data_IF_497756513965
#
_entry.id   IF_497756513965
#
_cell.length_a   1.000
_cell.length_b   1.000
_cell.length_c   1.000
_cell.angle_alpha   90.00
_cell.angle_beta   90.00
_cell.angle_gamma   90.00
#
_symmetry.space_group_name_H-M   'P 1'
#
loop_
_entity.id
_entity.type
_entity.pdbx_description
1 polymer ?
#
# COMPACT_ATOMS: atom_id res chain seq x y z
N UNK A 1 18.19 14.58 1.26
CA UNK A 1 17.30 13.96 1.17
C UNK A 1 16.14 13.55 0.52
N UNK A 2 16.13 11.98 0.71
CA UNK A 2 15.39 11.81 -0.80
C UNK A 2 14.16 12.13 -1.07
N UNK A 3 13.41 11.97 -2.31
CA UNK A 3 12.08 12.59 -2.87
C UNK A 3 10.67 11.48 -1.85
N UNK A 4 11.01 10.35 -1.79
CA UNK A 4 10.31 9.30 -1.28
C UNK A 4 11.24 8.30 -0.31
N UNK A 5 10.45 8.25 0.54
CA UNK A 5 10.69 6.93 1.51
C UNK A 5 9.91 5.86 0.33
N UNK A 6 10.28 4.85 0.43
CA UNK A 6 9.37 3.60 -0.08
C UNK A 6 9.56 2.63 0.91
N UNK A 7 8.07 1.74 1.87
CA UNK A 7 8.23 1.44 2.55
C UNK A 7 7.67 0.06 2.38
N UNK A 8 8.55 -1.37 2.79
CA UNK A 8 7.85 -2.85 2.33
C UNK A 8 7.68 -2.90 3.91
N UNK A 9 6.63 -3.09 4.27
CA UNK A 9 6.43 -4.09 5.65
C UNK A 9 5.60 -5.52 5.12
N UNK A 10 6.72 -6.50 6.09
CA UNK A 10 7.39 -7.60 5.57
C UNK A 10 7.29 -8.68 7.07
N UNK A 11 6.62 -9.78 6.75
CA UNK A 11 6.51 -10.99 8.44
C UNK A 11 6.94 -12.52 7.07
N UNK A 12 7.73 -12.89 7.46
CA UNK A 12 8.43 -14.68 6.94
C UNK A 12 7.60 -14.62 5.51
N UNK A 13 8.41 -13.85 4.43
CA UNK A 13 8.29 -13.73 3.11
C UNK A 13 9.10 -13.95 2.42
N UNK A 14 10.37 -14.50 2.57
CA UNK A 14 11.76 -14.10 2.02
C UNK A 14 11.54 -14.12 0.45
N UNK A 15 10.89 -15.05 -0.25
CA UNK A 15 10.85 -14.99 -1.81
C UNK A 15 10.39 -13.98 -1.98
N UNK A 16 8.97 -13.37 -1.93
CA UNK A 16 8.47 -12.48 -2.40
C UNK A 16 8.97 -11.07 -2.12
N UNK A 17 9.95 -10.97 -1.09
CA UNK A 17 10.11 -9.52 -0.46
C UNK A 17 11.21 -9.54 -1.31
N UNK A 18 12.41 -10.32 -1.65
CA UNK A 18 13.44 -10.14 -2.79
C UNK A 18 12.83 -9.92 -3.88
N UNK A 19 11.76 -9.91 -4.86
CA UNK A 19 10.83 -9.15 -6.42
C UNK A 19 10.40 -8.13 -5.79
N UNK A 20 9.78 -8.32 -4.58
CA UNK A 20 9.37 -6.84 -4.04
C UNK A 20 10.33 -5.72 -4.15
N UNK A 21 11.73 -5.93 -3.73
CA UNK A 21 12.95 -5.05 -3.55
C UNK A 21 13.10 -5.01 -4.93
N UNK A 22 13.76 -5.93 -5.52
CA UNK A 22 14.38 -5.72 -6.81
C UNK A 22 13.20 -5.01 -7.53
N UNK A 23 12.31 -5.09 -7.50
CA UNK A 23 11.22 -4.21 -8.44
C UNK A 23 10.98 -2.36 -7.96
N UNK A 24 11.78 -1.86 -6.63
CA UNK A 24 11.75 -0.46 -6.28
C UNK A 24 13.47 -0.34 -6.52
N UNK A 25 14.44 -1.49 -6.45
CA UNK A 25 15.81 -0.91 -6.75
C UNK A 25 15.63 -0.59 -7.93
N UNK A 26 14.71 -1.23 -8.98
CA UNK A 26 14.84 -0.78 -10.61
C UNK A 26 13.73 0.25 -10.92
N UNK A 27 13.60 1.14 -10.23
CA UNK A 27 12.87 2.50 -10.47
C UNK A 27 13.83 3.85 -10.99
N UNK A 28 13.47 4.42 -12.01
CA UNK A 28 14.41 5.17 -12.72
C UNK A 28 13.91 6.84 -12.29
N UNK A 29 14.22 7.87 -12.96
CA UNK A 29 14.47 9.35 -12.90
C UNK A 29 13.62 9.70 -11.34
N UNK A 30 13.99 9.22 -10.44
CA UNK A 30 13.30 9.62 -8.92
C UNK A 30 14.33 8.97 -7.87
N UNK A 31 14.79 9.82 -6.64
CA UNK A 31 15.32 10.01 -5.53
C UNK A 31 14.35 9.26 -4.28
N UNK A 32 14.58 8.18 -3.84
CA UNK A 32 14.62 7.56 -2.67
C UNK A 32 15.21 7.06 -1.83
N UNK A 33 14.69 6.36 -0.47
CA UNK A 33 15.28 5.72 0.71
C UNK A 33 14.45 4.62 0.22
N UNK A 34 14.43 3.45 1.08
CA UNK A 34 14.24 1.96 0.51
C UNK A 34 13.69 1.71 2.32
N UNK A 35 12.64 1.55 3.26
CA UNK A 35 12.66 0.94 4.29
C UNK A 35 11.98 -0.18 3.88
N UNK A 36 12.65 -1.42 4.80
CA UNK A 36 12.82 -2.84 4.89
C UNK A 36 12.26 -3.40 6.16
N UNK A 37 10.59 -2.91 6.79
CA UNK A 37 10.31 -3.16 7.81
C UNK A 37 9.62 -4.54 8.10
N UNK A 38 10.58 -5.33 9.07
CA UNK A 38 10.66 -6.74 9.77
C UNK A 38 9.52 -6.65 10.50
N UNK A 39 8.08 -7.10 10.72
CA UNK A 39 7.28 -7.57 11.79
C UNK A 39 7.60 -8.87 12.72
N UNK A 40 8.70 -9.10 12.50
CA UNK A 40 9.16 -10.27 13.39
C UNK A 40 8.96 -11.28 12.38
N UNK A 41 10.25 -12.25 12.78
CA UNK A 41 9.98 -13.70 12.26
C UNK A 41 11.64 -13.70 10.68
N UNK A 42 11.92 -14.42 10.32
CA UNK A 42 13.06 -14.79 9.68
C UNK A 42 12.49 -13.81 7.94
N UNK A 43 14.10 -13.17 7.79
CA UNK A 43 14.53 -12.32 7.08
C UNK A 43 15.93 -13.05 6.19
N UNK A 44 15.44 -13.29 5.29
CA UNK A 44 16.64 -13.75 4.35
C UNK A 44 17.90 -12.50 4.36
N UNK A 45 18.73 -12.80 3.65
CA UNK A 45 19.68 -11.95 2.93
C UNK A 45 19.26 -11.08 2.09
N UNK A 46 19.30 -9.79 2.55
CA UNK A 46 18.46 -8.25 2.12
C UNK A 46 20.04 -8.38 1.15
N UNK A 47 19.86 -7.40 -0.47
CA UNK A 47 21.10 -6.81 -1.02
C UNK A 47 21.92 -5.85 -0.38
N UNK A 48 22.76 -5.70 -0.63
CA UNK A 48 23.61 -4.75 -0.24
C UNK A 48 22.97 -3.30 -1.71
N UNK A 49 22.20 -1.96 -1.30
CA UNK A 49 22.04 -0.96 -1.78
C UNK A 49 22.15 -0.21 -0.30
N UNK A 50 22.71 1.09 -1.01
CA UNK A 50 23.14 2.47 0.02
C UNK A 50 21.82 3.10 0.75
N UNK A 51 20.68 2.90 -0.60
CA UNK A 51 19.37 3.28 -0.34
C UNK A 51 18.39 2.39 0.73
N UNK A 52 19.35 1.68 1.14
CA UNK A 52 17.95 0.59 2.25
C UNK A 52 18.52 0.66 3.63
N UNK A 53 17.05 0.50 4.20
CA UNK A 53 17.57 0.26 5.41
C UNK A 53 16.41 -0.65 5.92
N UNK A 54 17.08 -1.34 7.54
CA UNK A 54 16.28 -2.56 7.97
C UNK A 54 15.24 -1.65 9.22
N UNK A 55 14.95 -2.06 9.48
CA UNK A 55 14.05 -2.06 10.89
C UNK A 55 12.99 -2.84 11.46
N UNK A 56 13.02 -3.40 12.67
CA UNK A 56 12.29 -4.28 13.21
C UNK A 56 11.72 -4.00 13.90
N UNK A 57 9.88 -4.18 14.23
CA UNK A 57 8.33 -4.12 14.10
C UNK A 57 8.85 -4.84 15.64
N UNK A 58 9.30 -6.14 15.88
CA UNK A 58 9.09 -6.60 16.88
C UNK A 58 7.83 -7.61 17.18
N UNK A 59 6.75 -7.70 15.87
CA UNK A 59 6.18 -8.85 15.96
C UNK A 59 4.51 -7.98 16.56
N UNK A 60 4.63 -6.37 16.41
CA UNK A 60 3.33 -5.46 17.00
C UNK A 60 2.23 -5.43 15.55
N UNK A 61 2.93 -6.35 14.62
CA UNK A 61 1.56 -6.09 13.64
C UNK A 61 1.57 -5.44 12.67
N UNK A 62 0.83 -5.45 11.04
CA UNK A 62 1.36 -4.81 10.03
C UNK A 62 0.98 -3.53 10.25
N UNK A 63 0.06 -3.01 10.61
CA UNK A 63 -0.12 -1.41 11.35
C UNK A 63 0.94 -1.02 11.84
N UNK A 64 1.19 -1.48 13.21
CA UNK A 64 2.69 -1.09 13.90
C UNK A 64 3.91 -1.08 12.69
N UNK A 65 4.12 -2.10 11.82
CA UNK A 65 4.95 -2.34 11.02
C UNK A 65 5.44 -0.93 9.66
N UNK A 66 3.98 -0.61 9.32
CA UNK A 66 3.51 0.55 8.31
C UNK A 66 3.83 1.92 9.36
N UNK A 67 3.49 1.80 10.42
CA UNK A 67 3.88 3.42 11.35
C UNK A 67 5.01 3.50 11.32
N UNK A 68 5.39 2.39 11.80
CA UNK A 68 6.68 2.55 11.86
C UNK A 68 8.01 3.10 10.97
N UNK A 69 7.48 2.68 9.96
CA UNK A 69 7.98 2.78 8.63
C UNK A 69 7.60 4.47 8.06
N UNK A 70 6.67 5.11 8.47
CA UNK A 70 6.24 6.42 8.13
C UNK A 70 7.11 6.83 9.01
N UNK A 71 7.48 6.57 10.58
CA UNK A 71 7.97 7.03 11.46
C UNK A 71 9.32 7.87 11.27
N UNK A 72 10.02 6.52 10.37
CA UNK A 72 11.31 6.19 10.41
C UNK A 72 11.67 7.20 8.82
N UNK A 73 10.97 7.53 8.14
CA UNK A 73 11.04 7.67 6.81
C UNK A 73 11.36 8.99 6.38
N UNK A 74 12.63 9.70 5.81
CA UNK A 74 13.16 11.17 5.73
C UNK A 74 12.52 11.74 4.36
N UNK A 75 11.50 10.71 3.41
CA UNK A 75 11.68 11.31 2.04
C UNK A 75 10.81 12.64 2.06
N UNK A 76 10.19 13.39 1.31
CA UNK A 76 9.90 14.18 1.16
C UNK A 76 7.69 13.34 0.94
N UNK A 77 7.90 12.42 0.52
CA UNK A 77 6.18 11.78 0.13
C UNK A 77 7.06 10.27 0.98
N UNK A 78 5.78 9.31 1.07
CA UNK A 78 5.63 8.25 1.64
C UNK A 78 4.98 7.22 0.03
N UNK A 79 5.82 5.89 0.00
CA UNK A 79 5.60 4.95 -1.50
C UNK A 79 5.15 3.50 -0.85
N UNK A 80 4.26 3.53 -0.89
CA UNK A 80 4.21 2.18 -0.71
C UNK A 80 4.41 0.66 -0.99
N UNK A 81 4.74 -0.36 -0.96
CA UNK A 81 5.07 -1.61 -1.62
C UNK A 81 4.16 -2.74 -0.93
N UNK A 82 3.60 -3.62 -0.37
CA UNK A 82 3.30 -5.12 0.20
C UNK A 82 4.67 -5.85 -0.38
N UNK A 83 4.83 -6.84 0.41
CA UNK A 83 5.97 -7.68 0.17
C UNK A 83 5.72 -8.94 -0.80
N UNK A 84 4.69 -9.32 -0.57
CA UNK A 84 4.24 -9.64 -2.22
C UNK A 84 3.58 -9.25 -3.67
N UNK A 85 4.22 -7.81 -3.44
CA UNK A 85 3.15 -7.37 -4.93
C UNK A 85 4.67 -6.98 -5.71
N UNK A 86 4.51 -6.24 -6.81
CA UNK A 86 5.54 -5.99 -7.57
C UNK A 86 5.52 -4.33 -8.76
N UNK A 87 6.10 -3.62 -8.43
CA UNK A 87 6.19 -3.00 -9.35
C UNK A 87 6.64 -2.86 -10.80
N UNK A 88 5.79 -2.90 -11.84
CA UNK A 88 5.96 -3.72 -13.35
C UNK A 88 6.43 -2.18 -14.03
N UNK A 89 5.80 -0.80 -13.74
CA UNK A 89 6.64 0.16 -14.73
C UNK A 89 7.75 1.02 -13.66
N UNK A 90 8.76 0.97 -14.22
CA UNK A 90 10.15 1.73 -13.81
C UNK A 90 9.96 3.56 -13.75
N UNK A 91 8.85 3.87 -13.78
CA UNK A 91 8.84 5.41 -13.66
C UNK A 91 7.61 5.75 -12.79
N UNK A 92 7.18 4.57 -11.78
CA UNK A 92 6.51 4.66 -11.21
C UNK A 92 6.20 5.77 -10.27
N UNK A 93 7.64 6.11 -9.68
CA UNK A 93 8.41 7.22 -8.76
C UNK A 93 8.09 8.50 -9.46
N UNK A 94 8.63 8.46 -10.82
CA UNK A 94 8.79 9.52 -11.54
C UNK A 94 7.43 10.27 -11.90
N UNK A 95 6.66 9.33 -12.49
CA UNK A 95 4.87 9.73 -12.85
C UNK A 95 4.66 10.48 -11.37
N UNK A 96 4.90 9.67 -9.94
CA UNK A 96 4.03 10.14 -9.10
C UNK A 96 4.89 11.83 -8.41
N UNK A 97 6.25 11.51 -8.32
CA UNK A 97 6.70 13.18 -8.32
C UNK A 97 6.21 14.30 -9.03
N UNK A 98 6.18 13.67 -10.37
CA UNK A 98 5.89 14.65 -11.67
C UNK A 98 4.04 15.14 -10.97
N UNK A 99 3.12 14.21 -10.52
CA UNK A 99 1.63 14.64 -10.18
C UNK A 99 1.69 15.44 -8.93
N UNK A 100 2.83 14.81 -7.88
CA UNK A 100 3.05 15.72 -6.25
C UNK A 100 3.81 17.23 -6.79
N UNK A 101 4.14 17.37 -7.62
CA UNK A 101 5.12 19.08 -8.04
C UNK A 101 3.43 19.93 -8.91
N UNK A 102 2.82 18.88 -9.28
CA UNK A 102 1.62 19.62 -9.99
C UNK A 102 0.75 20.21 -9.00
N UNK A 103 0.92 19.79 -7.73
CA UNK A 103 -0.27 19.89 -6.82
C UNK A 103 -0.76 18.87 -6.09
N UNK A 104 -0.97 17.57 -6.53
CA UNK A 104 -1.24 16.55 -6.05
C UNK A 104 -0.57 15.99 -4.52
N UNK A 105 -1.36 16.24 -3.66
CA UNK A 105 -0.96 15.58 -2.29
C UNK A 105 -0.96 14.03 -2.16
N UNK A 106 -1.65 13.14 -3.02
CA UNK A 106 -1.81 11.97 -2.93
C UNK A 106 -2.60 11.20 -4.37
N UNK A 107 -1.54 10.36 -4.79
CA UNK A 107 -1.42 9.89 -5.92
C UNK A 107 -1.50 8.31 -5.59
N UNK A 108 -2.32 7.44 -6.77
CA UNK A 108 -2.64 6.44 -7.20
C UNK A 108 -2.67 5.53 -8.50
N UNK A 109 -2.11 4.40 -8.22
CA UNK A 109 -1.85 3.93 -9.78
C UNK A 109 -2.83 2.79 -10.10
N UNK A 110 -3.22 2.38 -11.33
CA UNK A 110 -3.64 1.31 -11.84
C UNK A 110 -2.95 0.20 -11.86
N UNK A 111 -3.02 -0.86 -11.64
CA UNK A 111 -2.47 -2.33 -11.24
C UNK A 111 -3.29 -3.63 -12.04
N UNK A 112 -2.42 -4.91 -11.87
CA UNK A 112 -2.95 -5.93 -12.58
C UNK A 112 -3.10 -7.07 -11.70
N UNK A 113 -4.86 -7.66 -11.18
CA UNK A 113 -4.20 -8.90 -10.46
C UNK A 113 -3.50 -9.88 -11.21
N UNK A 114 -2.70 -10.73 -10.52
CA UNK A 114 -1.75 -11.46 -10.99
C UNK A 114 -1.93 -12.56 -10.11
N UNK A 115 -2.18 -13.89 -10.94
CA UNK A 115 -2.74 -15.14 -9.70
C UNK A 115 -1.83 -16.26 -10.18
N UNK A 116 -1.59 -16.68 -8.80
CA UNK A 116 -0.48 -17.56 -9.12
C UNK A 116 -1.07 -19.50 -9.40
N UNK A 117 -2.39 -19.55 -9.51
CA UNK A 117 -2.72 -20.35 -9.95
C UNK A 117 -2.81 -20.96 -11.56
N UNK A 118 -2.16 -19.83 -12.25
CA UNK A 118 -2.02 -19.58 -13.45
C UNK A 118 -3.16 -18.72 -14.22
N UNK A 119 -4.00 -18.65 -13.71
CA UNK A 119 -5.37 -17.95 -14.17
C UNK A 119 -4.74 -16.57 -15.13
N UNK A 120 -5.18 -16.01 -15.83
CA UNK A 120 -5.07 -15.30 -16.49
C UNK A 120 -5.18 -14.12 -16.05
N UNK A 121 -4.14 -13.21 -15.96
CA UNK A 121 -3.98 -11.45 -15.14
C UNK A 121 -5.53 -11.10 -15.63
N UNK A 122 -5.63 -9.93 -14.90
CA UNK A 122 -7.06 -9.25 -14.81
C UNK A 122 -6.49 -7.61 -14.65
N UNK A 123 -6.54 -7.01 -15.54
CA UNK A 123 -6.58 -5.16 -14.94
C UNK A 123 -7.15 -4.75 -13.83
N UNK A 124 -6.80 -3.83 -12.78
CA UNK A 124 -7.53 -3.41 -11.91
C UNK A 124 -7.51 -1.43 -12.25
N UNK A 125 -7.94 -1.38 -12.73
CA UNK A 125 -8.15 0.32 -13.38
C UNK A 125 -9.60 0.77 -12.73
N UNK A 126 -9.44 1.49 -11.46
CA UNK A 126 -10.72 1.58 -11.01
C UNK A 126 -10.32 3.51 -10.70
N UNK A 127 -11.95 4.14 -10.71
CA UNK A 127 -11.70 5.52 -10.57
C UNK A 127 -11.73 5.46 -8.45
N UNK A 128 -11.25 6.65 -7.82
CA UNK A 128 -11.64 6.76 -6.45
C UNK A 128 -11.93 8.15 -6.32
N UNK A 129 -13.09 8.10 -5.86
CA UNK A 129 -13.78 9.53 -5.33
C UNK A 129 -14.38 9.01 -4.23
N UNK A 130 -14.85 10.08 -3.65
CA UNK A 130 -15.45 10.32 -1.72
C UNK A 130 -16.67 9.19 -1.96
N UNK A 131 -17.17 9.69 -3.11
CA UNK A 131 -18.55 8.50 -3.09
C UNK A 131 -18.34 6.64 -3.85
N UNK A 132 -17.10 6.94 -4.49
CA UNK A 132 -16.80 5.48 -4.72
C UNK A 132 -16.00 4.66 -3.61
N UNK A 133 -15.21 5.56 -2.42
CA UNK A 133 -14.14 5.04 -1.56
C UNK A 133 -15.52 4.99 -0.52
N UNK A 134 -16.31 5.69 -0.65
CA UNK A 134 -17.85 5.06 0.58
C UNK A 134 -18.43 3.52 0.32
N UNK A 135 -18.20 3.15 -0.50
CA UNK A 135 -18.92 1.68 -0.94
C UNK A 135 -17.85 0.68 -1.69
N UNK A 136 -16.73 1.11 -1.54
CA UNK A 136 -15.78 0.10 -1.91
C UNK A 136 -14.38 0.46 -2.12
N UNK A 137 -13.40 0.01 -1.30
CA UNK A 137 -12.02 -0.09 -1.40
C UNK A 137 -11.46 -0.08 -3.10
N UNK A 138 -11.17 1.07 -3.55
CA UNK A 138 -10.72 0.98 -4.99
C UNK A 138 -9.88 1.43 -5.84
N UNK A 139 -8.45 1.78 -4.39
CA UNK A 139 -7.15 1.58 -4.57
C UNK A 139 -6.29 0.88 -4.23
N UNK A 140 -5.35 0.49 -4.83
CA UNK A 140 -4.38 -0.85 -4.73
C UNK A 140 -3.39 0.49 -4.13
N UNK A 141 -3.22 -0.43 -2.62
CA UNK A 141 -1.72 0.24 -1.39
C UNK A 141 -0.78 -0.15 -2.57
N UNK A 142 -0.16 -0.92 -3.26
CA UNK A 142 1.21 -0.96 -3.67
C UNK A 142 1.54 -0.20 -4.60
N UNK A 143 0.13 0.78 -5.26
CA UNK A 143 0.27 1.77 -6.03
C UNK A 143 0.45 3.12 -5.13
N UNK A 144 -0.16 3.34 -4.28
CA UNK A 144 -0.19 4.31 -3.51
C UNK A 144 1.35 5.65 -3.31
N UNK A 145 1.33 6.66 -3.34
CA UNK A 145 1.83 7.41 -2.88
C UNK A 145 1.30 8.79 -2.12
N UNK A 146 2.06 9.18 -1.20
CA UNK A 146 1.50 10.79 -0.70
C UNK A 146 2.46 11.64 0.04
N UNK A 147 2.07 12.61 0.57
CA UNK A 147 2.75 13.91 0.83
C UNK A 147 3.35 13.30 2.16
N UNK A 148 4.39 13.84 2.92
CA UNK A 148 4.42 13.39 4.49
C UNK A 148 3.74 14.31 5.24
N UNK A 149 3.18 15.72 4.24
CA UNK A 149 2.67 16.69 4.64
C UNK A 149 1.48 16.40 5.25
N UNK A 150 0.26 15.78 3.86
CA UNK A 150 -0.70 15.08 4.28
C UNK A 150 -0.92 13.93 5.10
N UNK A 151 0.26 13.08 5.71
CA UNK A 151 0.34 12.29 6.65
C UNK A 151 0.23 12.66 8.21
N UNK A 152 1.25 13.97 8.48
CA UNK A 152 0.92 14.55 9.44
C UNK A 152 -0.14 15.42 9.82
N UNK A 153 -0.80 15.77 8.99
CA UNK A 153 -2.02 16.36 8.97
C UNK A 153 -3.20 15.76 9.37
N UNK A 154 -3.37 14.87 8.83
CA UNK A 154 -4.48 13.15 9.01
C UNK A 154 -4.48 12.37 10.33
N UNK A 155 -3.24 12.76 10.72
CA UNK A 155 -2.73 11.60 11.58
C UNK A 155 -2.22 10.59 11.49
N UNK A 156 -1.83 9.73 12.38
CA UNK A 156 -1.65 8.53 12.02
C UNK A 156 -2.64 7.24 11.90
N UNK A 157 -2.27 5.99 11.28
CA UNK A 157 -2.96 5.03 11.20
C UNK A 157 -3.45 4.42 12.81
N UNK A 158 -5.22 4.22 11.72
CA UNK A 158 -5.82 3.78 13.10
C UNK A 158 -5.55 2.12 13.26
N UNK A 159 -4.68 1.86 14.49
CA UNK A 159 -4.27 0.94 15.20
C UNK A 159 -5.64 -0.40 15.59
N UNK A 160 -6.80 0.00 15.96
CA UNK A 160 -8.10 -0.51 16.39
C UNK A 160 -8.20 -1.36 14.94
N UNK A 161 -8.24 -0.93 13.58
CA UNK A 161 -8.41 -1.43 12.49
C UNK A 161 -6.84 -2.25 12.05
N UNK A 162 -6.35 -3.36 12.12
CA UNK A 162 -6.09 -4.12 11.93
C UNK A 162 -5.66 -4.67 10.23
N UNK A 163 -7.44 -4.34 10.23
CA UNK A 163 -7.59 -4.86 8.64
C UNK A 163 -8.50 -3.84 8.24
N UNK A 164 -8.64 -3.26 6.90
CA UNK A 164 -8.88 -2.33 6.09
C UNK A 164 -8.23 -0.57 6.50
N UNK A 165 -7.02 -0.77 7.42
CA UNK A 165 -6.43 0.52 7.97
C UNK A 165 -6.06 0.95 6.71
N UNK A 166 -5.96 0.48 5.35
CA UNK A 166 -5.45 0.94 4.05
C UNK A 166 -6.71 2.07 3.42
N UNK A 167 -8.10 1.02 3.83
CA UNK A 167 -9.33 1.95 3.58
C UNK A 167 -10.23 2.95 4.66
N UNK A 168 -9.91 2.80 5.70
CA UNK A 168 -9.85 3.80 6.73
C UNK A 168 -8.96 4.96 6.22
N UNK A 169 -7.78 5.11 5.88
CA UNK A 169 -7.06 6.29 5.05
C UNK A 169 -7.43 6.82 4.57
N UNK A 170 -8.04 6.27 2.99
CA UNK A 170 -8.68 6.93 1.84
C UNK A 170 -9.45 7.43 2.30
N UNK A 171 -10.64 7.31 2.89
CA UNK A 171 -11.63 7.92 3.27
C UNK A 171 -11.55 9.06 3.92
N UNK A 172 -10.32 9.07 4.99
CA UNK A 172 -9.86 10.23 5.81
C UNK A 172 -8.98 10.93 4.83
N UNK A 173 -8.75 10.39 3.59
CA UNK A 173 -7.76 11.59 2.74
C UNK A 173 -8.71 12.51 1.90
N UNK A 174 -9.92 11.16 1.16
CA UNK A 174 -10.78 11.94 0.16
C UNK A 174 -11.63 12.93 1.46
N UNK A 175 -12.10 12.49 2.69
CA UNK A 175 -12.79 13.37 3.66
C UNK A 175 -11.73 15.11 3.53
N UNK A 176 -10.40 14.85 3.84
CA UNK A 176 -9.77 15.88 3.93
C UNK A 176 -9.84 16.90 2.64
N UNK A 177 -10.40 16.86 1.43
CA UNK A 177 -10.49 17.73 0.28
C UNK A 177 -9.10 17.74 -0.35
N UNK A 178 -8.06 17.07 0.24
CA UNK A 178 -6.64 17.25 0.03
C UNK A 178 -6.87 16.40 -1.84
N UNK A 179 -6.09 17.05 -3.02
CA UNK A 179 -5.63 16.75 -4.25
C UNK A 179 -5.34 15.68 -4.32
N UNK A 180 -6.56 14.98 -5.10
CA UNK A 180 -6.12 13.36 -5.03
C UNK A 180 -5.63 13.10 -6.90
N UNK A 181 -4.53 12.51 -7.47
CA UNK A 181 -3.63 12.22 -9.12
C UNK A 181 -3.73 10.68 -9.30
N UNK A 182 -5.04 10.28 -10.15
CA UNK A 182 -4.91 8.85 -10.78
C UNK A 182 -3.85 8.83 -11.74
N UNK A 183 -2.79 7.87 -11.62
CA UNK A 183 -2.05 7.50 -12.53
C UNK A 183 -2.74 6.52 -13.95
N UNK A 184 -3.50 6.58 -14.55
CA UNK A 184 -3.76 5.92 -15.60
C UNK A 184 -2.95 4.91 -16.48
N UNK A 185 -2.37 3.94 -15.75
CA UNK A 185 -1.15 3.25 -15.95
C UNK A 185 -1.12 2.01 -15.02
N UNK A 186 -0.71 0.67 -15.52
CA UNK A 186 -0.50 -0.24 -14.67
C UNK A 186 0.61 -0.20 -14.07
N UNK A 187 0.88 0.18 -12.85
CA UNK A 187 2.28 0.76 -12.05
C UNK A 187 2.79 -0.47 -11.29
N UNK A 188 1.65 -1.37 -10.65
CA UNK A 188 1.77 -2.63 -9.96
C UNK A 188 0.70 -3.90 -10.47
N UNK A 189 1.88 -4.93 -10.31
CA UNK A 189 1.04 -6.44 -10.23
C UNK A 189 0.65 -6.67 -8.75
N UNK A 190 -0.11 -7.22 -7.97
CA UNK A 190 -1.06 -7.64 -6.83
C UNK A 190 -1.32 -8.90 -7.51
N UNK A 191 -0.21 -9.85 -6.33
CA UNK A 191 -0.14 -11.23 -6.17
C UNK A 191 -1.17 -11.92 -5.68
N UNK A 192 -2.21 -12.67 -6.16
CA UNK A 192 -3.29 -13.18 -6.07
C UNK A 192 -2.76 -15.28 -5.85
N UNK A 193 -2.68 -15.04 -4.17
CA UNK A 193 -2.41 -16.34 -3.38
C UNK A 193 -3.23 -16.73 -2.22
N UNK A 194 -3.08 -18.10 -2.18
CA UNK A 194 -3.92 -18.69 -1.64
C UNK A 194 -3.46 -18.22 0.38
N UNK A 195 -2.50 -17.58 0.24
CA UNK A 195 -2.42 -16.90 1.57
C UNK A 195 -2.07 -15.16 1.95
N UNK A 196 -3.12 -14.81 0.97
CA UNK A 196 -3.24 -13.37 0.88
C UNK A 196 -4.03 -13.11 2.25
N UNK A 197 -3.88 -12.07 3.11
CA UNK A 197 -4.57 -11.46 4.02
C UNK A 197 -6.12 -11.71 3.83
N UNK A 198 -6.42 -11.28 2.65
CA UNK A 198 -7.94 -11.11 2.86
C UNK A 198 -8.69 -12.75 2.00
N UNK A 199 -7.83 -13.57 2.19
CA UNK A 199 -8.30 -15.09 1.67
C UNK A 199 -9.47 -15.15 3.38
N UNK A 200 -9.84 -16.60 3.21
CA UNK A 200 -11.12 -17.33 4.26
C UNK A 200 -10.66 -17.39 5.27
N UNK A 201 -8.93 -17.59 5.58
CA UNK A 201 -8.96 -18.09 7.09
C UNK A 201 -8.95 -16.78 7.43
N UNK A 202 -9.12 -15.17 7.46
CA UNK A 202 -9.44 -14.44 8.43
C UNK A 202 -10.53 -14.04 8.45
N UNK A 203 -11.81 -14.98 7.97
CA UNK A 203 -12.83 -13.98 6.84
C UNK A 203 -13.68 -13.27 8.61
N UNK A 204 -13.73 -14.26 10.00
CA UNK A 204 -14.51 -13.64 10.87
C UNK A 204 -13.88 -12.14 11.56
N UNK A 205 -12.31 -12.11 11.33
CA UNK A 205 -11.63 -10.76 11.94
C UNK A 205 -11.63 -9.70 10.80
N UNK A 206 -12.31 -9.97 9.85
CA UNK A 206 -12.33 -9.39 8.50
C UNK A 206 -13.79 -8.49 8.98
N UNK A 207 -14.80 -9.68 8.55
CA UNK A 207 -16.24 -9.24 9.09
C UNK A 207 -16.52 -7.74 9.97
N UNK A 208 -15.50 -8.20 11.06
CA UNK A 208 -15.57 -7.21 12.54
C UNK A 208 -15.06 -6.21 12.19
N UNK A 209 -13.85 -6.30 11.21
CA UNK A 209 -12.75 -4.87 11.08
C UNK A 209 -13.53 -3.98 10.21
N UNK A 210 -14.51 -4.77 9.05
CA UNK A 210 -15.25 -4.11 8.25
C UNK A 210 -16.40 -3.40 8.40
N UNK A 211 -17.33 -4.22 9.72
CA UNK A 211 -18.51 -3.81 10.52
C UNK A 211 -18.01 -2.36 11.71
N UNK A 212 -16.93 -2.41 12.10
CA UNK A 212 -16.16 -1.46 12.51
C UNK A 212 -15.85 0.04 12.29
N UNK A 213 -15.08 -0.55 10.92
CA UNK A 213 -14.85 0.80 9.76
C UNK A 213 -15.98 1.36 9.71
N UNK A 214 -16.79 0.68 8.84
CA UNK A 214 -18.40 1.12 8.54
C UNK A 214 -18.99 2.08 9.45
N UNK A 215 -19.16 1.53 10.97
CA UNK A 215 -19.38 2.89 11.80
C UNK A 215 -18.46 3.79 12.22
N UNK A 216 -17.43 3.29 12.25
CA UNK A 216 -16.42 4.63 12.60
C UNK A 216 -16.57 5.81 11.11
N UNK A 217 -17.26 5.09 10.06
CA UNK A 217 -17.08 6.07 9.29
C UNK A 217 -18.70 6.61 8.43
N UNK A 218 -19.62 6.26 9.40
CA UNK A 218 -21.16 6.24 9.18
C UNK A 218 -21.38 5.48 7.44
N UNK A 219 -21.26 4.25 6.92
CA UNK A 219 -20.98 3.67 5.70
C UNK A 219 -22.19 2.95 5.43
N UNK A 220 -22.84 2.71 6.77
CA UNK A 220 -24.02 1.61 6.08
C UNK A 220 -23.56 0.02 6.43
N UNK A 221 -24.39 -0.77 6.19
CA UNK A 221 -23.85 -1.86 4.88
C UNK A 221 -22.91 -2.45 4.08
N UNK A 222 -22.17 -2.73 4.47
CA UNK A 222 -21.20 -3.12 3.56
C UNK A 222 -20.97 -4.47 3.23
N UNK A 223 -20.78 -4.69 1.95
CA UNK A 223 -20.44 -6.31 1.54
C UNK A 223 -19.18 -7.02 1.93
N UNK A 224 -18.72 -8.13 2.47
CA UNK A 224 -17.38 -8.69 2.66
C UNK A 224 -16.56 -8.76 1.36
N UNK A 225 -15.44 -8.57 0.58
CA UNK A 225 -15.28 -8.97 -0.53
C UNK A 225 -14.29 -10.00 -0.41
N UNK A 226 -13.73 -10.76 -1.21
CA UNK A 226 -12.54 -11.75 -1.62
C UNK A 226 -11.50 -11.31 -2.47
N UNK A 227 -10.23 -11.31 -2.25
CA UNK A 227 -9.37 -10.70 -3.62
C UNK A 227 -9.75 -11.35 -4.80
N UNK A 228 -10.56 -12.20 -4.97
CA UNK A 228 -11.70 -13.19 -6.32
C UNK A 228 -12.72 -12.49 -6.73
N UNK A 229 -13.10 -11.41 -5.67
CA UNK A 229 -14.89 -10.81 -5.95
C UNK A 229 -14.37 -9.60 -6.93
N UNK A 230 -13.21 -8.99 -7.02
CA UNK A 230 -13.01 -7.82 -7.65
C UNK A 230 -13.18 -6.93 -8.74
N UNK A 231 -13.95 -8.56 -9.31
CA UNK A 231 -14.21 -8.46 -10.78
C UNK A 231 -15.46 -7.85 -11.44
#
# INVERSE_FOLDING_TARGET
MPTFSVIIPTCNRPHFLAEAIASVLAQQDADFELLIVNDGGALASLPQDGRMRHLENARRGAVAARSLGVAAARGKAIAWLDDDDQWIDRHHLAMAAAALAGGADFTFGDGVMRYEDGSADRSFARDATSASLAQDNTILISAVTYTRALHQSLGPFDAALPYYWDWDWYLRVARSGAPLQRIAKPVVAIRVHTANMSGEAQKQARQDNLSALSHKHGLGELRLKNHTDFV
#
